data_IF_818596340872
#
_entry.id   IF_818596340872
#
_cell.length_a   1.000
_cell.length_b   1.000
_cell.length_c   1.000
_cell.angle_alpha   90.00
_cell.angle_beta   90.00
_cell.angle_gamma   90.00
#
_symmetry.space_group_name_H-M   'P 1'
#
loop_
_entity.id
_entity.type
_entity.pdbx_description
1 polymer ?
#
# COMPACT_ATOMS: atom_id res chain seq x y z
N UNK A 1 10.58 4.51 14.30
CA UNK A 1 11.98 3.71 15.00
C UNK A 1 11.87 2.13 15.23
N UNK A 2 12.63 1.15 14.77
CA UNK A 2 12.30 0.21 14.62
C UNK A 2 12.54 -0.91 16.11
N UNK A 3 11.59 -1.26 16.46
CA UNK A 3 11.66 -2.00 17.75
C UNK A 3 11.94 -3.25 17.66
N UNK A 4 12.77 -3.99 16.79
CA UNK A 4 13.33 -5.28 16.60
C UNK A 4 14.12 -5.77 18.34
N UNK A 5 13.95 -7.32 18.46
CA UNK A 5 14.71 -7.47 18.97
C UNK A 5 16.11 -7.87 18.17
N UNK A 6 17.29 -7.74 18.89
CA UNK A 6 18.95 -7.60 18.30
C UNK A 6 18.72 -8.91 17.99
N UNK A 7 18.44 -10.26 18.39
CA UNK A 7 18.39 -11.63 18.10
C UNK A 7 17.27 -12.12 16.94
N UNK A 8 16.07 -12.13 16.95
CA UNK A 8 15.39 -12.29 15.86
C UNK A 8 15.28 -11.08 14.76
N UNK A 9 15.50 -11.17 13.34
CA UNK A 9 14.95 -10.10 12.27
C UNK A 9 14.16 -10.57 11.80
N UNK A 10 13.24 -11.96 12.00
CA UNK A 10 11.86 -12.38 11.38
C UNK A 10 10.71 -11.70 11.85
N UNK A 11 10.94 -11.56 13.40
CA UNK A 11 9.54 -10.81 14.29
C UNK A 11 10.03 -9.40 14.35
N UNK A 12 10.15 -8.43 13.67
CA UNK A 12 9.97 -7.03 14.23
C UNK A 12 8.54 -5.85 14.01
N UNK A 13 8.49 -5.20 14.85
CA UNK A 13 7.61 -3.97 15.25
C UNK A 13 7.86 -2.60 14.95
N UNK A 14 7.25 -2.38 13.76
CA UNK A 14 7.87 -1.07 12.87
C UNK A 14 6.79 0.13 13.15
N UNK A 15 7.46 0.93 13.86
CA UNK A 15 6.63 2.59 14.15
C UNK A 15 6.45 3.64 13.61
N UNK A 16 5.54 3.94 12.49
CA UNK A 16 5.81 4.83 11.64
C UNK A 16 4.92 6.15 12.49
N UNK A 17 5.43 7.12 12.28
CA UNK A 17 5.01 8.56 12.85
C UNK A 17 4.56 9.35 11.13
N UNK A 18 3.39 10.15 11.81
CA UNK A 18 2.64 11.10 10.99
C UNK A 18 1.29 10.20 10.02
N UNK A 19 1.67 9.06 10.10
CA UNK A 19 0.99 7.48 8.85
C UNK A 19 -0.50 7.51 10.73
N UNK A 20 -1.84 7.28 9.99
CA UNK A 20 -2.41 6.18 10.17
C UNK A 20 -3.26 5.16 9.36
N UNK A 21 -4.56 4.95 9.76
CA UNK A 21 -5.21 3.81 9.22
C UNK A 21 -5.40 3.52 7.56
N UNK A 22 -5.17 4.92 6.65
CA UNK A 22 -4.87 4.88 5.36
C UNK A 22 -3.47 3.47 5.03
N UNK A 23 -2.77 4.33 5.50
CA UNK A 23 -1.34 3.94 4.68
C UNK A 23 -1.21 2.05 5.54
N UNK A 24 -1.20 1.89 6.64
CA UNK A 24 -1.80 0.74 7.61
C UNK A 24 -2.06 -0.55 7.07
N UNK A 25 -3.75 0.06 6.92
CA UNK A 25 -4.67 -1.09 6.38
C UNK A 25 -4.11 -1.37 5.23
N UNK A 26 -3.65 -0.54 3.79
CA UNK A 26 -2.99 -0.96 2.52
C UNK A 26 -1.47 -1.93 2.82
N UNK A 27 -0.96 -1.67 3.40
CA UNK A 27 0.73 -2.36 3.59
C UNK A 27 -0.14 -3.67 4.47
N UNK A 28 -1.18 -3.62 5.55
CA UNK A 28 -1.26 -4.87 5.88
C UNK A 28 -1.89 -6.01 4.46
N UNK A 29 -2.87 -4.97 3.92
CA UNK A 29 -3.34 -6.02 2.32
C UNK A 29 -2.19 -6.24 2.05
N UNK A 30 -1.31 -6.01 1.66
CA UNK A 30 -0.16 -6.40 0.89
C UNK A 30 1.11 -7.47 1.68
N UNK A 31 1.25 -7.17 2.82
CA UNK A 31 1.58 -7.87 3.59
C UNK A 31 1.00 -9.25 3.66
N UNK A 32 -0.12 -9.78 3.86
CA UNK A 32 -1.29 -11.26 3.71
C UNK A 32 -1.22 -11.27 2.96
N UNK A 33 -0.94 -10.87 1.70
CA UNK A 33 -0.19 -11.31 0.45
C UNK A 33 0.73 -12.29 0.41
N UNK A 34 1.81 -11.76 0.74
CA UNK A 34 3.69 -12.57 1.03
C UNK A 34 3.51 -13.64 1.54
N UNK A 35 3.67 -15.05 0.79
CA UNK A 35 3.60 -16.50 1.71
C UNK A 35 4.79 -16.50 2.48
N UNK A 36 5.73 -15.19 2.37
CA UNK A 36 6.87 -15.00 3.65
C UNK A 36 6.40 -15.05 4.52
N UNK A 37 5.22 -14.00 4.93
CA UNK A 37 4.73 -13.57 6.26
C UNK A 37 3.47 -14.77 6.68
N UNK A 38 3.85 -15.00 8.20
CA UNK A 38 2.94 -15.67 9.10
C UNK A 38 2.34 -14.93 9.60
N UNK A 39 2.49 -14.10 10.10
CA UNK A 39 1.61 -13.22 10.56
C UNK A 39 1.49 -11.65 10.18
N UNK A 40 0.96 -10.25 10.28
CA UNK A 40 1.16 -9.12 9.93
C UNK A 40 -0.36 -8.52 10.78
N UNK A 41 0.06 -7.41 11.52
CA UNK A 41 -1.04 -6.93 11.86
C UNK A 41 -0.56 -5.07 12.49
N UNK A 42 -1.36 -4.34 12.44
CA UNK A 42 -0.99 -2.82 13.08
C UNK A 42 -2.09 -2.34 13.87
N UNK A 43 -1.52 -1.32 14.92
CA UNK A 43 -2.16 -0.71 16.15
C UNK A 43 -2.04 0.52 16.27
N UNK A 44 -2.82 1.43 16.46
CA UNK A 44 -2.40 3.07 16.69
C UNK A 44 -2.63 2.86 18.08
N UNK A 45 -1.70 2.99 18.90
CA UNK A 45 -1.52 3.13 20.40
C UNK A 45 -2.51 4.31 21.23
N UNK A 46 -2.74 5.15 20.83
CA UNK A 46 -3.69 6.14 21.16
C UNK A 46 -4.07 7.06 20.19
N UNK A 47 -5.51 7.21 19.35
CA UNK A 47 -5.99 8.06 18.82
C UNK A 47 -5.58 9.42 18.53
N UNK A 48 -4.94 10.16 19.83
CA UNK A 48 -4.15 11.27 19.75
C UNK A 48 -2.73 11.28 19.09
N UNK A 49 -2.30 10.50 18.88
CA UNK A 49 -1.20 9.97 18.40
C UNK A 49 -1.03 9.54 17.00
N UNK A 50 -0.66 10.31 16.13
CA UNK A 50 -0.59 10.22 14.51
C UNK A 50 1.11 9.34 14.41
N UNK A 51 0.64 7.98 15.46
CA UNK A 51 1.88 6.86 14.88
C UNK A 51 0.66 5.68 14.95
N UNK A 52 1.48 4.56 13.97
CA UNK A 52 1.04 3.58 13.79
C UNK A 52 2.15 2.44 14.12
N UNK A 53 2.08 1.56 14.64
CA UNK A 53 2.76 0.32 14.91
C UNK A 53 2.62 -1.00 14.01
N UNK A 54 3.23 -1.49 13.17
CA UNK A 54 3.23 -2.51 12.44
C UNK A 54 3.99 -3.09 12.52
N UNK A 55 3.51 -4.45 13.06
CA UNK A 55 4.40 -5.88 13.30
C UNK A 55 3.88 -6.70 12.04
N UNK A 56 5.36 -7.77 11.82
CA UNK A 56 5.58 -8.65 10.60
C UNK A 56 5.94 -9.64 11.40
N UNK A 57 5.88 -10.86 11.01
CA UNK A 57 6.77 -12.08 11.65
C UNK A 57 6.45 -12.98 10.06
N UNK A 58 7.61 -13.47 9.99
CA UNK A 58 7.83 -13.70 8.82
C UNK A 58 8.86 -15.69 9.02
N UNK A 59 8.60 -16.66 8.08
CA UNK A 59 8.57 -17.65 8.33
C UNK A 59 9.92 -17.69 7.95
N UNK A 60 11.27 -16.97 7.31
CA UNK A 60 12.09 -17.34 7.58
C UNK A 60 13.04 -16.03 6.87
N UNK A 61 12.53 -15.47 6.36
CA UNK A 61 13.31 -13.76 5.71
C UNK A 61 13.22 -12.75 6.53
N UNK A 62 14.12 -11.70 6.43
CA UNK A 62 14.38 -10.63 7.56
C UNK A 62 12.61 -9.89 7.42
N UNK A 63 12.40 -9.45 8.53
CA UNK A 63 10.90 -9.14 8.14
C UNK A 63 10.87 -7.38 7.92
N UNK A 64 12.17 -6.75 7.50
CA UNK A 64 12.60 -5.49 7.07
C UNK A 64 12.35 -5.67 5.56
N UNK A 65 13.23 -6.65 5.00
CA UNK A 65 12.63 -6.90 3.39
C UNK A 65 11.80 -7.43 3.13
N UNK A 66 11.29 -7.56 3.46
CA UNK A 66 10.08 -8.54 3.55
C UNK A 66 8.63 -6.88 3.18
N UNK A 67 8.71 -6.59 4.19
CA UNK A 67 8.18 -4.94 4.65
C UNK A 67 8.32 -4.13 3.43
N UNK A 68 9.71 -4.03 2.86
CA UNK A 68 10.10 -2.80 1.90
C UNK A 68 9.80 -4.05 0.81
N UNK A 69 9.54 -4.99 0.28
CA UNK A 69 8.98 -5.40 -1.05
C UNK A 69 7.55 -5.31 -0.92
N UNK A 70 6.85 -5.45 0.25
CA UNK A 70 5.36 -5.21 0.41
C UNK A 70 4.71 -4.00 -0.14
N UNK A 71 5.62 -2.85 0.22
CA UNK A 71 5.49 -1.67 0.44
C UNK A 71 6.01 -1.31 -0.95
N UNK A 72 6.90 -2.01 -2.04
CA UNK A 72 7.18 -1.94 -3.91
C UNK A 72 6.07 -2.51 -4.29
N UNK A 73 5.16 -3.47 -3.77
CA UNK A 73 4.21 -4.03 -4.61
C UNK A 73 2.93 -2.67 -4.57
N UNK A 74 3.03 -2.39 -3.47
CA UNK A 74 1.73 -1.28 -3.25
C UNK A 74 2.00 -0.19 -4.09
N UNK A 75 3.18 0.27 -4.19
CA UNK A 75 3.64 1.15 -5.44
C UNK A 75 2.79 1.21 -6.84
N UNK A 76 3.64 -0.14 -7.02
CA UNK A 76 3.13 -0.92 -8.47
C UNK A 76 1.97 -1.57 -8.79
N UNK A 77 0.99 -1.61 -7.92
CA UNK A 77 -0.38 -1.56 -7.92
C UNK A 77 -1.15 -0.49 -7.94
N UNK A 78 -0.55 0.88 -7.26
CA UNK A 78 -1.09 2.03 -7.69
C UNK A 78 -0.78 2.74 -8.79
N UNK A 79 0.23 2.59 -9.21
CA UNK A 79 0.91 2.92 -10.39
C UNK A 79 0.02 1.92 -11.49
N UNK A 80 -0.34 1.05 -11.70
CA UNK A 80 -1.13 -0.15 -12.28
C UNK A 80 -2.59 0.98 -12.45
N UNK A 81 -3.14 0.70 -11.18
CA UNK A 81 -4.25 1.52 -11.00
C UNK A 81 -4.82 2.95 -11.65
N UNK A 82 -3.77 3.66 -11.82
CA UNK A 82 -3.43 4.91 -12.26
C UNK A 82 -3.44 5.08 -13.35
N UNK A 83 -2.69 4.11 -13.89
CA UNK A 83 -2.53 3.95 -15.66
C UNK A 83 -3.86 3.37 -16.55
N UNK A 84 -4.52 2.84 -15.53
CA UNK A 84 -5.72 1.66 -15.90
C UNK A 84 -7.18 3.26 -15.74
N UNK A 85 -6.77 4.04 -15.04
CA UNK A 85 -7.82 5.10 -14.73
C UNK A 85 -7.45 6.25 -16.07
N UNK A 86 -6.31 6.63 -16.12
CA UNK A 86 -5.71 8.14 -16.95
C UNK A 86 -6.23 7.33 -18.31
N UNK A 87 -5.83 5.89 -18.92
CA UNK A 87 -6.50 5.54 -20.09
C UNK A 87 -8.00 5.37 -20.38
N UNK A 88 -8.78 5.01 -18.96
CA UNK A 88 -10.04 5.27 -19.31
C UNK A 88 -10.94 7.06 -19.84
N UNK A 89 -9.77 7.90 -18.90
CA UNK A 89 -10.70 8.95 -19.10
C UNK A 89 -10.31 9.25 -20.24
N UNK A 90 -8.88 9.11 -21.11
CA UNK A 90 -8.30 9.90 -22.12
C UNK A 90 -9.53 9.07 -23.09
N UNK A 91 -9.80 8.11 -23.09
CA UNK A 91 -11.17 7.08 -23.86
C UNK A 91 -12.45 8.11 -24.18
N UNK A 92 -12.65 8.27 -22.41
CA UNK A 92 -14.30 8.53 -22.69
C UNK A 92 -13.79 9.88 -22.92
N UNK A 93 -12.85 11.00 -22.78
CA UNK A 93 -13.10 12.66 -23.22
C UNK A 93 -12.91 12.69 -25.15
N UNK A 94 -12.21 11.46 -25.21
CA UNK A 94 -11.94 11.37 -27.05
C UNK A 94 -13.26 11.08 -27.50
N UNK A 95 -14.08 10.29 -26.76
CA UNK A 95 -15.87 9.79 -27.11
C UNK A 95 -16.61 11.03 -27.23
N UNK A 96 -16.80 11.35 -25.93
CA UNK A 96 -17.15 13.20 -25.97
C UNK A 96 -17.52 13.83 -26.82
N UNK A 97 -15.71 14.20 -27.28
CA UNK A 97 -15.44 15.62 -28.50
C UNK A 97 -15.88 15.20 -29.68
N UNK A 98 -15.98 13.45 -30.19
CA UNK A 98 -16.54 12.85 -31.06
C UNK A 98 -18.26 12.59 -31.43
N UNK A 99 -18.97 13.03 -30.04
CA UNK A 99 -20.23 13.52 -30.14
C UNK A 99 -20.93 14.54 -30.15
N UNK A 100 -19.75 15.73 -29.90
CA UNK A 100 -20.13 16.72 -29.66
C UNK A 100 -19.64 17.55 -31.27
N UNK A 101 -18.80 16.95 -32.28
CA UNK A 101 -18.35 17.60 -33.24
C UNK A 101 -19.95 17.06 -34.47
N UNK A 102 -19.73 15.67 -34.03
CA UNK A 102 -21.24 14.80 -34.81
C UNK A 102 -22.41 15.91 -34.48
N UNK A 103 -22.68 16.46 -33.50
CA UNK A 103 -23.86 17.22 -33.59
C UNK A 103 -23.77 18.71 -33.93
N UNK A 104 -22.64 19.45 -34.44
CA UNK A 104 -22.51 20.51 -35.07
C UNK A 104 -22.41 20.20 -36.45
N UNK A 105 -22.76 19.50 -36.93
CA UNK A 105 -22.86 19.08 -38.44
C UNK A 105 -24.18 18.44 -39.17
N UNK A 106 -24.98 18.39 -37.91
CA UNK A 106 -26.52 18.47 -38.42
C UNK A 106 -27.12 19.49 -38.33
#
# INVERSE_FOLDING_TARGET
MEHGSYIDLRCSTFSLMDEDHTLANAVRFTLNKDPRVEFCGYSIPHPSEKKVNIRVQTTGDPAKEVLKDSLHDLILMCRHVRSTFDKAVIDFKSSEEMITENFLCV
#
